data_IF_486363686564
#
_entry.id   IF_486363686564
#
_cell.length_a   1.000
_cell.length_b   1.000
_cell.length_c   1.000
_cell.angle_alpha   90.00
_cell.angle_beta   90.00
_cell.angle_gamma   90.00
#
_symmetry.space_group_name_H-M   'P 1'
#
loop_
_entity.id
_entity.type
_entity.pdbx_description
1 polymer ?
#
# COMPACT_ATOMS: atom_id res chain seq x y z
N UNK A 1 -18.54 -12.52 0.38
CA UNK A 1 -17.97 -13.64 0.14
C UNK A 1 -16.87 -14.05 0.09
N UNK A 2 -16.25 -14.69 1.58
CA UNK A 2 -14.74 -14.90 1.87
C UNK A 2 -14.37 -16.02 1.23
N UNK A 3 -13.34 -15.83 0.18
CA UNK A 3 -12.28 -16.62 -0.40
C UNK A 3 -12.94 -17.48 -1.48
N UNK A 4 -13.36 -16.58 -2.85
CA UNK A 4 -14.14 -17.09 -3.93
C UNK A 4 -12.92 -17.10 -4.99
N UNK A 5 -11.59 -16.49 -5.14
CA UNK A 5 -10.77 -16.24 -5.73
C UNK A 5 -9.41 -16.64 -5.22
N UNK A 6 -9.08 -17.51 -6.54
CA UNK A 6 -7.28 -17.66 -6.93
C UNK A 6 -6.48 -16.45 -6.82
N UNK A 7 -6.79 -15.50 -7.47
CA UNK A 7 -5.71 -13.93 -7.23
C UNK A 7 -6.72 -13.21 -7.63
N UNK A 8 -6.49 -11.58 -7.07
CA UNK A 8 -7.38 -10.87 -6.88
C UNK A 8 -6.06 -10.09 -7.42
N UNK A 9 -7.07 -8.51 -8.55
CA UNK A 9 -6.02 -7.42 -8.74
C UNK A 9 -6.83 -6.09 -8.18
N UNK A 10 -6.16 -5.26 -7.51
CA UNK A 10 -6.68 -4.11 -7.08
C UNK A 10 -6.49 -2.68 -7.56
N UNK A 11 -7.22 -2.42 -8.50
CA UNK A 11 -6.52 -1.25 -8.88
C UNK A 11 -7.58 -0.20 -8.52
N UNK A 12 -7.23 0.33 -7.44
CA UNK A 12 -7.54 1.38 -6.27
C UNK A 12 -7.65 2.91 -6.76
N UNK A 13 -8.77 3.60 -6.33
CA UNK A 13 -8.90 5.04 -6.65
C UNK A 13 -7.66 5.65 -5.84
N UNK A 14 -6.85 6.64 -6.90
CA UNK A 14 -5.06 7.12 -6.10
C UNK A 14 -5.59 8.49 -6.11
N UNK A 15 -5.09 8.95 -5.37
CA UNK A 15 -4.49 10.77 -5.47
C UNK A 15 -4.00 11.07 -7.12
N UNK A 16 -4.06 9.98 -7.89
CA UNK A 16 -3.74 10.35 -9.43
C UNK A 16 -2.26 11.19 -9.58
N UNK A 17 -1.66 11.23 -8.72
CA UNK A 17 -0.49 12.27 -8.65
C UNK A 17 0.35 11.84 -9.75
N UNK A 18 0.27 10.60 -10.46
CA UNK A 18 1.40 9.78 -11.24
C UNK A 18 1.24 10.64 -12.89
N UNK A 19 -0.21 11.58 -12.63
CA UNK A 19 -1.02 11.45 -14.29
C UNK A 19 -0.53 13.34 -14.00
N UNK A 20 0.27 13.81 -13.37
CA UNK A 20 0.88 15.67 -13.30
C UNK A 20 1.26 15.99 -14.74
N UNK A 21 1.98 14.88 -15.10
CA UNK A 21 2.47 15.43 -16.29
C UNK A 21 1.84 15.54 -17.38
N UNK A 22 0.43 14.52 -17.23
CA UNK A 22 -0.58 14.79 -18.47
C UNK A 22 -1.47 16.11 -18.10
N UNK A 23 -1.41 16.01 -16.70
CA UNK A 23 -3.00 17.47 -16.37
C UNK A 23 -2.51 17.87 -15.25
N UNK A 24 -1.78 19.48 -15.28
CA UNK A 24 -1.17 20.05 -14.25
C UNK A 24 -2.44 20.05 -12.94
N UNK A 25 -3.68 20.54 -13.84
CA UNK A 25 -5.00 20.86 -13.18
C UNK A 25 -4.94 19.58 -11.97
N UNK A 26 -4.45 18.42 -11.87
CA UNK A 26 -4.27 17.65 -10.76
C UNK A 26 -3.41 18.08 -9.24
N UNK A 27 -2.54 18.78 -9.85
CA UNK A 27 -1.39 19.70 -8.84
C UNK A 27 -2.68 20.46 -7.74
N UNK A 28 -2.98 21.12 -8.88
CA UNK A 28 -3.82 21.98 -7.55
C UNK A 28 -5.13 21.50 -7.42
N UNK A 29 -6.02 20.71 -7.65
CA UNK A 29 -7.21 20.28 -7.24
C UNK A 29 -7.06 20.02 -6.05
N UNK A 30 -6.25 19.00 -5.46
CA UNK A 30 -5.98 18.12 -4.87
C UNK A 30 -5.51 18.17 -3.61
N UNK A 31 -6.15 18.22 -2.41
CA UNK A 31 -5.77 18.75 -0.70
C UNK A 31 -5.31 17.09 -0.88
N UNK A 32 -4.03 17.61 0.93
CA UNK A 32 -4.13 16.79 1.67
C UNK A 32 -5.12 15.76 1.89
N UNK A 33 -6.17 16.30 2.35
CA UNK A 33 -7.41 15.72 2.94
C UNK A 33 -7.60 14.49 1.73
N UNK A 34 -7.53 14.99 0.65
CA UNK A 34 -8.27 13.90 -0.54
C UNK A 34 -6.95 12.90 -0.33
N UNK A 35 -5.51 13.01 -0.14
CA UNK A 35 -4.71 12.33 -0.27
C UNK A 35 -4.62 11.14 0.86
N UNK A 36 -5.64 11.69 2.23
CA UNK A 36 -5.50 10.76 3.76
C UNK A 36 -6.81 9.54 2.89
N UNK A 37 -8.01 10.52 2.48
CA UNK A 37 -9.21 9.48 1.93
C UNK A 37 -9.01 8.41 0.90
N UNK A 38 -8.35 8.80 0.35
CA UNK A 38 -7.86 8.05 -1.23
C UNK A 38 -7.03 6.57 -0.40
N UNK A 39 -5.87 7.42 0.52
CA UNK A 39 -5.22 6.02 1.66
C UNK A 39 -5.61 5.13 1.86
N UNK A 40 -6.80 5.83 2.89
CA UNK A 40 -7.81 4.86 3.63
C UNK A 40 -8.86 4.33 3.00
N UNK A 41 -9.11 4.62 2.36
CA UNK A 41 -10.06 4.12 0.89
C UNK A 41 -9.50 2.27 0.38
N UNK A 42 -7.71 2.66 -0.01
CA UNK A 42 -7.05 1.66 -0.35
C UNK A 42 -6.76 1.09 0.02
N UNK A 43 -6.20 1.36 1.59
CA UNK A 43 -6.02 0.49 2.73
C UNK A 43 -7.15 -1.17 2.94
N UNK A 44 -8.45 -0.33 3.20
CA UNK A 44 -9.61 -1.09 2.86
C UNK A 44 -9.63 -1.84 1.81
N UNK A 45 -10.05 -1.71 0.78
CA UNK A 45 -9.89 -2.26 -0.48
C UNK A 45 -8.61 -3.37 -0.63
N UNK A 46 -7.16 -3.22 -0.56
CA UNK A 46 -6.77 -3.99 -0.06
C UNK A 46 -6.73 -5.17 0.83
N UNK A 47 -7.05 -4.96 2.26
CA UNK A 47 -7.52 -5.90 2.94
C UNK A 47 -8.86 -6.85 3.12
N UNK A 48 -9.85 -6.37 2.09
CA UNK A 48 -10.75 -7.00 1.32
C UNK A 48 -10.54 -7.73 0.39
N UNK A 49 -9.20 -7.59 0.12
CA UNK A 49 -9.12 -8.26 -1.37
C UNK A 49 -8.18 -9.39 -0.50
N UNK A 50 -7.20 -9.22 0.01
CA UNK A 50 -6.69 -10.20 0.46
C UNK A 50 -7.49 -11.34 1.60
N UNK A 51 -8.40 -10.92 2.02
CA UNK A 51 -9.38 -11.54 2.71
C UNK A 51 -10.34 -12.44 1.65
N UNK A 52 -10.07 -12.08 0.49
CA UNK A 52 -11.32 -12.82 -1.22
C UNK A 52 -9.98 -13.93 -1.40
N UNK A 53 -9.49 -13.97 -1.11
CA UNK A 53 -8.20 -15.06 -1.81
C UNK A 53 -8.37 -16.32 -1.07
N UNK A 54 -8.42 -17.41 -1.18
CA UNK A 54 -8.55 -18.69 -0.67
C UNK A 54 -7.35 -19.49 -0.14
N UNK A 55 -6.02 -18.87 -0.55
CA UNK A 55 -4.82 -19.38 -0.38
C UNK A 55 -4.49 -20.93 -1.35
N UNK A 56 -3.09 -21.46 -1.65
CA UNK A 56 -2.40 -21.05 -0.62
C UNK A 56 -0.88 -21.33 -2.08
N UNK A 57 -1.13 -20.80 -3.56
CA UNK A 57 -0.18 -21.04 -4.48
C UNK A 57 -0.36 -19.57 -5.47
N UNK A 58 -1.42 -18.96 -4.84
CA UNK A 58 -1.95 -17.55 -5.65
C UNK A 58 -0.86 -16.45 -5.32
N UNK A 59 0.00 -15.82 -6.39
CA UNK A 59 0.24 -14.22 -7.02
C UNK A 59 -0.79 -13.72 -6.07
N UNK A 60 -0.46 -12.75 -5.85
CA UNK A 60 -2.01 -11.82 -4.97
C UNK A 60 -1.45 -10.02 -5.35
N UNK A 61 -1.80 -9.91 -6.42
CA UNK A 61 -2.83 -8.22 -6.73
C UNK A 61 -1.39 -7.15 -6.60
N UNK A 62 -1.48 -6.42 -7.66
CA UNK A 62 -0.98 -5.36 -7.89
C UNK A 62 -2.07 -3.95 -7.30
N UNK A 63 -1.17 -3.25 -6.28
CA UNK A 63 -1.82 -2.22 -5.82
C UNK A 63 -1.07 -1.17 -5.86
N UNK A 64 -1.83 0.60 -5.77
CA UNK A 64 -1.47 1.99 -5.62
C UNK A 64 -2.50 2.28 -4.71
N UNK A 65 -1.65 3.34 -3.43
CA UNK A 65 -0.27 4.09 -3.84
C UNK A 65 0.58 3.56 -2.42
N UNK A 66 1.70 3.04 -3.42
CA UNK A 66 2.89 3.12 -2.32
C UNK A 66 3.27 2.61 -1.04
N UNK A 67 4.18 2.33 -0.49
CA UNK A 67 4.65 1.69 0.63
C UNK A 67 3.81 1.66 2.38
N UNK A 68 3.28 2.74 2.19
CA UNK A 68 2.49 3.36 3.31
C UNK A 68 1.66 2.12 3.85
N UNK A 69 0.91 2.35 1.85
CA UNK A 69 -0.20 0.91 1.94
C UNK A 69 0.06 -0.09 2.55
N UNK A 70 1.00 -0.66 1.58
CA UNK A 70 1.67 -2.24 1.75
C UNK A 70 2.26 -2.52 3.35
N UNK A 71 2.69 -1.52 3.65
CA UNK A 71 3.23 -1.42 4.72
C UNK A 71 2.33 -1.81 5.82
N UNK A 72 0.52 -1.42 5.85
CA UNK A 72 -0.15 -1.34 6.89
C UNK A 72 -1.06 -3.21 6.24
N UNK A 73 -0.83 -3.45 5.02
CA UNK A 73 -1.29 -4.67 5.27
C UNK A 73 -0.49 -5.65 5.37
N UNK A 74 0.73 -5.48 5.49
CA UNK A 74 1.78 -6.51 6.34
C UNK A 74 1.45 -6.54 7.52
N UNK A 75 1.25 -6.02 8.12
CA UNK A 75 1.05 -5.50 10.03
C UNK A 75 -0.35 -6.01 10.24
N UNK A 76 -1.64 -5.86 9.49
CA UNK A 76 -2.59 -6.52 9.57
C UNK A 76 -2.93 -8.04 9.05
N UNK A 77 -2.39 -8.42 7.71
CA UNK A 77 -2.77 -9.63 7.43
C UNK A 77 -1.22 -10.58 7.21
N UNK A 78 -1.00 -11.81 7.34
CA UNK A 78 -0.30 -12.38 6.63
C UNK A 78 0.28 -12.84 5.66
N UNK A 79 0.79 -11.73 5.04
CA UNK A 79 1.37 -11.98 3.64
C UNK A 79 2.56 -11.14 3.13
N UNK A 80 3.08 -12.41 2.15
CA UNK A 80 4.51 -11.63 2.23
C UNK A 80 4.94 -10.49 0.89
N UNK A 81 5.49 -9.60 0.88
CA UNK A 81 5.80 -9.32 -0.58
C UNK A 81 6.51 -10.09 -1.42
N UNK A 82 6.43 -10.25 -3.30
CA UNK A 82 7.31 -11.37 -3.38
C UNK A 82 7.52 -10.13 -4.94
N UNK A 83 8.76 -10.50 -5.32
CA UNK A 83 8.98 -10.51 -6.94
C UNK A 83 7.95 -9.72 -7.62
N UNK A 84 7.80 -8.53 -8.44
CA UNK A 84 7.02 -9.03 -9.25
C UNK A 84 6.91 -9.21 -10.76
N UNK A 85 8.46 -9.22 -11.05
CA UNK A 85 8.54 -10.05 -12.30
C UNK A 85 8.65 -8.96 -13.12
N UNK A 86 8.75 -7.48 -12.94
CA UNK A 86 9.19 -6.47 -13.50
C UNK A 86 10.28 -5.97 -13.67
N UNK A 87 10.73 -5.81 -14.98
CA UNK A 87 12.49 -5.36 -14.97
C UNK A 87 12.08 -3.74 -15.18
N UNK A 88 10.63 -3.36 -15.18
CA UNK A 88 11.09 -1.97 -15.42
C UNK A 88 10.42 -1.36 -14.10
N UNK A 89 11.19 -0.06 -13.88
CA UNK A 89 11.15 0.94 -12.90
C UNK A 89 11.99 0.54 -11.71
N UNK A 90 12.07 2.08 -10.49
CA UNK A 90 13.12 1.86 -9.54
C UNK A 90 12.48 0.93 -8.46
N UNK A 91 12.97 0.43 -7.46
CA UNK A 91 12.88 -0.02 -6.46
C UNK A 91 12.01 0.70 -5.36
N UNK A 92 10.99 0.23 -4.35
CA UNK A 92 10.48 0.63 -3.29
C UNK A 92 11.54 0.98 -2.43
N UNK A 93 10.93 2.05 -1.41
CA UNK A 93 11.49 2.69 -0.72
C UNK A 93 11.18 2.12 1.04
N UNK A 94 13.06 1.74 1.57
CA UNK A 94 12.55 0.98 2.72
C UNK A 94 13.04 1.75 3.57
N UNK A 95 13.36 3.21 3.26
CA UNK A 95 13.45 4.28 4.41
C UNK A 95 13.02 5.50 3.12
N UNK A 96 11.91 6.08 4.78
CA UNK A 96 11.64 7.30 3.42
C UNK A 96 11.61 8.58 4.66
N UNK A 97 12.36 9.63 4.11
CA UNK A 97 12.58 10.99 5.50
C UNK A 97 11.16 11.94 4.85
N UNK A 98 10.50 11.73 5.96
CA UNK A 98 9.16 13.07 5.34
C UNK A 98 10.00 14.01 6.51
N UNK A 99 9.55 15.41 5.79
CA UNK A 99 9.66 16.49 5.83
C UNK A 99 8.61 17.38 6.82
N UNK A 100 8.16 16.60 8.12
CA UNK A 100 7.16 17.24 8.87
C UNK A 100 7.49 18.52 8.98
N UNK A 101 7.02 19.50 8.81
CA UNK A 101 6.58 21.26 8.44
C UNK A 101 6.57 21.59 10.38
N UNK A 102 6.24 20.55 11.52
CA UNK A 102 6.30 20.64 12.92
C UNK A 102 7.24 19.85 13.47
N UNK A 103 8.17 20.60 14.18
CA UNK A 103 9.44 20.58 15.21
C UNK A 103 10.79 19.73 14.39
N UNK A 104 11.85 20.63 14.89
CA UNK A 104 13.50 20.50 14.23
C UNK A 104 13.56 18.72 13.81
N UNK A 105 13.07 17.78 14.34
CA UNK A 105 12.77 16.64 14.66
C UNK A 105 13.11 15.66 13.18
N UNK A 106 14.13 15.38 12.29
CA UNK A 106 13.61 14.56 11.41
C UNK A 106 13.68 13.44 11.79
N UNK A 107 11.93 12.88 11.37
CA UNK A 107 11.30 11.91 11.81
C UNK A 107 11.57 10.78 10.65
N UNK A 108 12.53 9.36 10.19
CA UNK A 108 12.57 8.66 9.39
C UNK A 108 11.62 7.82 9.38
N UNK A 109 10.58 7.58 8.97
CA UNK A 109 10.16 6.34 8.28
C UNK A 109 10.55 5.44 7.67
N UNK A 110 10.66 4.10 8.35
CA UNK A 110 11.27 2.73 8.06
C UNK A 110 10.23 1.63 7.80
N UNK A 111 10.13 1.27 6.62
CA UNK A 111 9.25 0.08 6.09
C UNK A 111 10.40 -1.08 5.75
N UNK A 112 8.85 -2.11 6.22
CA UNK A 112 9.61 -3.61 6.07
C UNK A 112 10.69 -3.70 4.68
N UNK A 113 11.51 -4.37 4.77
CA UNK A 113 13.11 -4.56 3.76
C UNK A 113 12.47 -5.01 2.32
N UNK A 114 11.46 -5.82 2.42
CA UNK A 114 10.82 -6.48 1.23
C UNK A 114 10.11 -5.45 0.64
N UNK A 115 9.96 -4.04 0.85
CA UNK A 115 9.60 -3.00 0.12
C UNK A 115 10.45 -2.97 -1.49
N UNK A 116 11.45 -3.34 -1.36
CA UNK A 116 12.65 -3.13 -2.01
C UNK A 116 12.32 -4.30 -3.75
N UNK A 117 11.54 -5.03 -3.06
CA UNK A 117 10.90 -6.14 -4.34
C UNK A 117 9.28 -5.29 -5.05
N UNK A 118 8.78 -4.45 -4.39
CA UNK A 118 7.82 -3.29 -4.81
C UNK A 118 8.45 -2.29 -6.37
N UNK A 119 7.55 -2.44 -7.17
CA UNK A 119 8.50 -1.11 -8.15
C UNK A 119 7.82 -0.39 -8.45
N UNK A 120 8.62 1.34 -8.79
CA UNK A 120 7.88 2.54 -8.97
C UNK A 120 8.63 2.88 -10.16
N UNK A 121 7.18 3.40 -11.06
CA UNK A 121 7.50 3.61 -12.27
C UNK A 121 7.28 5.20 -12.05
N UNK A 122 8.81 6.02 -13.12
CA UNK A 122 8.24 7.36 -12.86
C UNK A 122 7.73 8.02 -14.70
N UNK A 123 7.45 8.83 -14.69
CA UNK A 123 6.64 9.86 -16.29
C UNK A 123 7.95 9.91 -16.52
N UNK A 124 9.25 10.50 -16.30
CA UNK A 124 10.04 11.02 -16.65
C UNK A 124 11.63 10.00 -17.14
N UNK A 125 11.45 8.83 -16.54
CA UNK A 125 11.91 7.80 -16.72
C UNK A 125 11.95 6.96 -17.67
N UNK A 126 10.62 6.71 -18.36
CA UNK A 126 9.97 5.97 -19.18
C UNK A 126 8.47 6.38 -20.27
N UNK A 127 8.41 7.65 -20.29
CA UNK A 127 7.41 8.27 -20.97
C UNK A 127 6.38 7.80 -20.84
N UNK A 128 6.19 7.14 -19.30
CA UNK A 128 4.77 6.56 -19.35
C UNK A 128 4.26 6.92 -17.97
N UNK A 129 2.88 7.01 -17.92
CA UNK A 129 2.22 7.18 -16.31
C UNK A 129 2.88 6.98 -15.31
N UNK A 130 3.19 7.39 -14.45
CA UNK A 130 3.74 7.15 -12.88
C UNK A 130 2.38 6.21 -12.27
N UNK A 131 3.31 5.26 -12.02
CA UNK A 131 2.51 4.45 -11.03
C UNK A 131 3.64 3.26 -10.18
N UNK A 132 2.86 2.78 -9.33
CA UNK A 132 3.40 1.46 -7.87
C UNK A 132 2.52 0.37 -8.10
N UNK A 133 3.99 -0.57 -7.85
CA UNK A 133 3.44 -2.20 -8.11
C UNK A 133 3.66 -2.45 -7.46
N UNK A 134 3.31 -3.43 -6.28
CA UNK A 134 3.23 -4.44 -4.89
C UNK A 134 2.90 -5.76 -5.32
N UNK A 135 3.39 -6.72 -5.17
CA UNK A 135 2.88 -7.92 -5.44
C UNK A 135 3.08 -8.95 -3.83
N UNK A 136 1.86 -9.04 -3.65
CA UNK A 136 1.64 -10.03 -2.39
C UNK A 136 1.42 -11.49 -2.32
N UNK A 137 1.87 -12.42 -1.53
CA UNK A 137 1.52 -13.42 -1.60
C UNK A 137 0.88 -14.11 -0.12
N UNK A 138 -0.19 -14.58 0.13
CA UNK A 138 -1.08 -14.84 1.29
C UNK A 138 -0.62 -16.31 1.82
N UNK A 139 -0.17 -15.80 3.01
CA UNK A 139 0.59 -17.20 3.80
C UNK A 139 -0.44 -18.00 4.73
N UNK A 140 -1.05 -17.18 5.38
CA UNK A 140 -2.23 -17.45 6.13
C UNK A 140 -3.42 -16.83 6.42
N UNK A 141 -4.77 -17.35 6.91
CA UNK A 141 -5.36 -16.20 6.98
C UNK A 141 -5.72 -15.75 8.53
N UNK A 142 -4.62 -15.74 9.08
CA UNK A 142 -4.34 -15.36 10.12
C UNK A 142 -4.42 -13.69 10.19
N UNK A 143 -5.76 -13.21 10.73
CA UNK A 143 -5.59 -11.38 11.04
C UNK A 143 -4.34 -11.25 12.13
N UNK A 144 -3.79 -10.09 11.67
CA UNK A 144 -2.45 -10.17 12.82
C UNK A 144 -3.50 -9.07 13.71
N UNK A 145 -3.15 -8.65 15.19
CA UNK A 145 -3.85 -7.96 15.65
C UNK A 145 -2.32 -7.16 16.19
N UNK A 146 -2.68 -5.79 15.59
CA UNK A 146 -1.67 -4.60 16.39
C UNK A 146 -1.98 -4.45 17.86
N UNK A 147 -0.80 -3.74 18.53
CA UNK A 147 -0.91 -3.37 19.81
C UNK A 147 -2.01 -2.36 19.72
N UNK A 148 -2.23 -1.33 19.02
CA UNK A 148 -3.35 -0.17 18.96
C UNK A 148 -4.95 -1.49 18.63
N UNK A 149 -4.77 -2.29 17.98
CA UNK A 149 -5.96 -2.90 18.20
C UNK A 149 -6.52 -3.80 19.40
N UNK A 150 -5.57 -4.10 20.52
CA UNK A 150 -5.54 -4.71 21.34
C UNK A 150 -5.82 -3.68 22.33
N UNK A 151 -5.35 -2.21 22.56
CA UNK A 151 -5.72 -1.26 23.53
C UNK A 151 -7.57 -1.61 23.01
N UNK A 152 -7.60 -1.00 22.14
CA UNK A 152 -9.15 -0.89 21.65
C UNK A 152 -9.91 -2.15 22.28
N UNK A 153 -9.76 -3.18 21.83
CA UNK A 153 -10.35 -4.43 22.24
C UNK A 153 -10.65 -4.80 24.36
N UNK A 154 -9.54 -3.95 24.69
CA UNK A 154 -9.79 -4.09 26.25
C UNK A 154 -9.89 -2.63 26.76
N UNK A 155 -10.31 -1.61 25.69
CA UNK A 155 -11.31 -0.22 26.51
C UNK A 155 -12.75 -1.38 26.58
N UNK A 156 -13.13 -1.85 25.45
CA UNK A 156 -14.29 -1.87 25.16
C UNK A 156 -14.72 -3.77 25.62
N UNK A 157 -14.18 -3.91 26.44
CA UNK A 157 -14.26 -5.24 27.33
C UNK A 157 -14.44 -4.83 28.62
N UNK A 158 -13.85 -3.40 28.97
CA UNK A 158 -14.05 -3.14 30.33
C UNK A 158 -15.32 -1.67 30.51
N UNK A 159 -16.57 -1.74 29.61
CA UNK A 159 -17.57 -1.38 29.94
C UNK A 159 -19.08 -2.08 29.56
#
# INVERSE_FOLDING_TARGET
MPRAFDRVLVDAPCSGTGVISKDERVKTSKDVRDVQRCSHIQKELLLAAIDSVHKFDGQNGYVEENEAVIEYALKKRNVKIVPTGLDLGKSGYVRYRQHRQVHFLKVWFRFHPSMKLCKRVYPHSYNMDGFFVAKLKKLSDGVLKTTEDKAEDEENDNT
#
